data_IF_409606054855
#
_entry.id   IF_409606054855
#
_cell.length_a   1.000
_cell.length_b   1.000
_cell.length_c   1.000
_cell.angle_alpha   90.00
_cell.angle_beta   90.00
_cell.angle_gamma   90.00
#
_symmetry.space_group_name_H-M   'P 1'
#
loop_
_entity.id
_entity.type
_entity.pdbx_description
1 polymer ?
#
# COMPACT_ATOMS: atom_id res chain seq x y z
N UNK A 1 -13.68 -17.41 -1.19
CA UNK A 1 -13.90 -16.87 0.19
C UNK A 1 -13.43 -15.45 0.15
N UNK A 2 -13.38 -14.64 -0.63
CA UNK A 2 -12.72 -13.17 -0.56
C UNK A 2 -14.21 -12.19 -1.36
N UNK A 3 -15.46 -12.67 -1.20
CA UNK A 3 -16.67 -11.64 -1.74
C UNK A 3 -16.54 -10.21 -1.62
N UNK A 4 -16.13 -9.82 -0.47
CA UNK A 4 -16.47 -8.39 -0.10
C UNK A 4 -15.11 -7.71 -0.28
N UNK A 5 -15.24 -6.30 -0.91
CA UNK A 5 -13.98 -5.37 -0.79
C UNK A 5 -13.20 -5.41 0.94
N UNK A 6 -13.64 -5.44 1.82
CA UNK A 6 -12.72 -5.88 2.79
C UNK A 6 -12.05 -6.50 3.02
N UNK A 7 -12.29 -7.72 2.10
CA UNK A 7 -11.00 -9.23 2.31
C UNK A 7 -10.28 -8.56 1.28
N UNK A 8 -10.69 -8.08 0.08
CA UNK A 8 -9.76 -7.91 -0.70
C UNK A 8 -8.53 -7.15 -0.23
N UNK A 9 -9.47 -5.59 0.19
CA UNK A 9 -8.45 -4.89 0.08
C UNK A 9 -7.68 -5.05 1.59
N UNK A 10 -7.77 -5.66 2.43
CA UNK A 10 -7.18 -6.22 3.75
C UNK A 10 -5.61 -7.04 2.96
N UNK A 11 -5.84 -8.00 1.93
CA UNK A 11 -4.70 -8.61 1.24
C UNK A 11 -3.99 -7.88 0.53
N UNK A 12 -4.60 -6.85 -0.15
CA UNK A 12 -3.60 -5.58 -1.04
C UNK A 12 -3.15 -4.92 -0.27
N UNK A 13 -3.11 -4.59 0.87
CA UNK A 13 -2.36 -3.68 1.64
C UNK A 13 -1.64 -4.40 2.45
N UNK A 14 -2.05 -5.31 3.22
CA UNK A 14 -0.61 -6.30 3.91
C UNK A 14 0.56 -6.83 2.53
N UNK A 15 0.04 -7.03 1.74
CA UNK A 15 0.72 -7.48 0.13
C UNK A 15 1.89 -6.04 -0.18
N UNK A 16 1.25 -5.01 -0.20
CA UNK A 16 2.27 -3.94 -0.34
C UNK A 16 2.93 -3.13 0.85
N UNK A 17 2.44 -3.60 1.82
CA UNK A 17 3.12 -3.46 2.93
C UNK A 17 4.44 -4.21 3.41
N UNK A 18 4.07 -5.56 2.92
CA UNK A 18 5.09 -6.71 3.25
C UNK A 18 6.65 -5.81 2.04
N UNK A 19 6.52 -5.84 1.09
CA UNK A 19 6.76 -4.96 0.39
C UNK A 19 7.98 -4.07 0.56
N UNK A 20 7.20 -3.17 0.82
CA UNK A 20 7.88 -1.77 1.59
C UNK A 20 8.71 -2.15 2.48
N UNK A 21 7.89 -2.84 3.60
CA UNK A 21 8.45 -3.37 4.89
C UNK A 21 10.15 -4.19 4.87
N UNK A 22 10.14 -5.35 3.76
CA UNK A 22 11.17 -6.19 3.68
C UNK A 22 12.30 -5.32 2.85
N UNK A 23 12.07 -4.24 1.94
CA UNK A 23 12.88 -4.08 1.05
C UNK A 23 13.13 -2.62 1.12
N UNK A 24 12.83 -1.87 2.05
CA UNK A 24 12.93 -0.84 2.73
C UNK A 24 13.02 -0.02 4.25
N UNK A 25 11.72 -0.78 4.97
CA UNK A 25 11.56 -0.59 6.52
C UNK A 25 12.85 -0.80 7.29
N UNK A 26 12.98 -2.51 6.87
CA UNK A 26 13.65 -3.37 7.49
C UNK A 26 15.61 -2.83 7.36
N UNK A 27 15.93 -2.53 5.88
CA UNK A 27 17.07 -1.79 5.64
C UNK A 27 17.35 -0.44 6.27
N UNK A 28 16.23 0.29 6.09
CA UNK A 28 16.58 1.81 6.85
C UNK A 28 16.83 1.74 8.41
N UNK A 29 15.72 0.85 8.74
CA UNK A 29 15.58 0.87 10.62
C UNK A 29 16.48 -0.09 10.99
N UNK A 30 17.05 -1.31 10.57
CA UNK A 30 17.78 -2.24 10.89
C UNK A 30 19.53 -2.11 10.55
N UNK A 31 19.75 -1.24 9.79
CA UNK A 31 20.98 -0.97 8.81
C UNK A 31 21.47 -2.06 8.46
N UNK A 32 20.64 -2.83 7.69
CA UNK A 32 20.35 -4.00 6.97
C UNK A 32 20.28 -3.65 5.15
N UNK A 33 20.77 -4.48 4.82
CA UNK A 33 20.75 -4.86 3.26
C UNK A 33 19.19 -4.84 2.70
N UNK A 34 18.51 -4.38 1.32
CA UNK A 34 18.08 -4.56 0.97
C UNK A 34 17.74 -6.48 1.26
N UNK A 35 16.34 -6.80 1.82
CA UNK A 35 15.96 -8.08 1.42
C UNK A 35 15.87 -8.50 0.53
N UNK A 36 15.02 -7.63 -0.29
CA UNK A 36 14.57 -8.21 -1.88
C UNK A 36 15.71 -7.10 -2.80
N UNK A 37 15.51 -7.80 -4.03
CA UNK A 37 16.38 -7.11 -5.25
C UNK A 37 14.64 -5.37 -5.45
N UNK A 38 15.58 -4.54 -5.28
CA UNK A 38 14.55 -3.04 -5.27
C UNK A 38 13.98 -2.90 -6.22
N UNK A 39 14.69 -3.34 -7.70
CA UNK A 39 14.05 -3.05 -8.87
C UNK A 39 12.78 -4.08 -8.82
N UNK A 40 12.63 -5.45 -8.55
CA UNK A 40 11.93 -6.31 -8.21
C UNK A 40 10.50 -5.92 -7.63
N UNK A 41 11.25 -5.59 -6.21
CA UNK A 41 9.91 -4.79 -5.03
C UNK A 41 9.63 -3.28 -5.62
N UNK A 42 10.26 -2.97 -6.52
CA UNK A 42 9.67 -1.23 -7.03
C UNK A 42 8.45 -1.80 -8.31
N UNK A 43 8.99 -2.95 -8.84
CA UNK A 43 7.93 -3.33 -10.37
C UNK A 43 6.76 -4.02 -9.20
N UNK A 44 6.69 -4.61 -8.29
CA UNK A 44 5.72 -5.39 -7.91
C UNK A 44 5.20 -4.45 -7.06
N UNK A 45 5.52 -3.89 -6.37
CA UNK A 45 5.00 -2.97 -5.67
C UNK A 45 4.17 -1.81 -5.74
N UNK A 46 4.66 -1.29 -7.22
CA UNK A 46 3.79 -0.60 -8.40
C UNK A 46 2.43 -1.28 -8.99
N UNK A 47 2.31 -2.24 -9.04
CA UNK A 47 1.44 -3.41 -9.75
C UNK A 47 0.50 -3.46 -8.53
N UNK A 48 0.87 -4.08 -7.27
CA UNK A 48 -0.27 -4.07 -6.07
C UNK A 48 -0.67 -2.39 -5.82
N UNK A 49 0.06 -1.29 -5.94
CA UNK A 49 -0.36 -0.03 -5.60
C UNK A 49 -1.27 0.25 -7.33
N UNK A 50 -1.17 0.14 -7.87
CA UNK A 50 -2.33 -0.18 -9.74
C UNK A 50 -3.59 -0.78 -9.19
N UNK A 51 -3.57 -2.17 -8.59
CA UNK A 51 -4.28 -2.94 -8.03
C UNK A 51 -5.38 -2.16 -7.04
N UNK A 52 -4.70 -1.74 -5.58
CA UNK A 52 -5.43 -0.84 -4.61
C UNK A 52 -6.10 0.26 -5.38
N UNK A 53 -5.52 0.88 -6.96
CA UNK A 53 -6.36 1.88 -6.89
C UNK A 53 -7.44 1.61 -7.93
N UNK A 54 -7.05 0.52 -8.80
CA UNK A 54 -8.26 0.26 -9.50
C UNK A 54 -9.78 -0.37 -8.81
N UNK A 55 -9.42 -0.84 -7.88
CA UNK A 55 -10.18 -1.63 -5.96
C UNK A 55 -10.71 -0.43 -5.61
N UNK A 56 -10.22 0.45 -5.02
CA UNK A 56 -10.55 1.54 -4.76
C UNK A 56 -11.89 2.01 -5.30
N UNK A 57 -11.27 2.84 -6.58
CA UNK A 57 -12.13 3.01 -7.52
C UNK A 57 -13.26 2.34 -7.98
N UNK A 58 -13.16 1.13 -7.80
CA UNK A 58 -14.74 0.53 -8.74
C UNK A 58 -15.63 0.41 -7.82
N UNK A 59 -16.86 0.68 -8.36
CA UNK A 59 -17.61 1.21 -7.38
C UNK A 59 -17.97 1.85 -6.18
N UNK A 60 -16.95 3.16 -6.17
CA UNK A 60 -16.38 4.24 -5.49
C UNK A 60 -17.92 5.16 -4.97
N UNK A 61 -18.68 5.48 -5.58
CA UNK A 61 -19.32 5.95 -5.66
C UNK A 61 -21.17 5.57 -5.41
N UNK A 62 -20.65 4.14 -5.82
CA UNK A 62 -22.37 3.65 -5.74
C UNK A 62 -23.01 3.85 -4.07
N UNK A 63 -24.32 3.70 -4.07
CA UNK A 63 -24.57 3.68 -2.82
C UNK A 63 -24.84 2.96 -1.61
N UNK A 64 -24.56 1.61 -2.19
CA UNK A 64 -24.63 0.18 -0.93
C UNK A 64 -23.15 0.46 -0.17
N UNK A 65 -22.23 1.09 -1.19
CA UNK A 65 -20.71 1.12 -0.49
C UNK A 65 -20.34 1.89 0.10
N UNK A 66 -21.21 3.21 0.71
CA UNK A 66 -21.02 4.22 1.50
C UNK A 66 -20.36 4.22 2.62
N UNK A 67 -20.51 3.10 3.71
CA UNK A 67 -19.55 2.85 4.87
C UNK A 67 -18.25 2.48 4.40
N UNK A 68 -17.87 2.04 3.07
CA UNK A 68 -16.82 1.75 2.97
C UNK A 68 -15.46 2.94 1.92
N UNK A 69 -16.22 3.75 1.93
CA UNK A 69 -15.40 5.16 1.31
C UNK A 69 -14.53 6.10 1.52
N UNK A 70 -14.29 5.75 3.06
CA UNK A 70 -13.45 6.22 4.04
C UNK A 70 -12.02 5.51 3.70
N UNK A 71 -12.38 3.94 3.35
CA UNK A 71 -11.36 3.18 3.61
C UNK A 71 -10.63 3.16 1.72
N UNK A 72 -12.06 3.52 1.01
CA UNK A 72 -11.26 3.64 -0.41
C UNK A 72 -10.39 4.75 -0.67
N UNK A 73 -10.80 6.29 -0.25
CA UNK A 73 -10.46 7.28 -0.29
C UNK A 73 -8.36 6.97 0.52
N UNK A 74 -8.52 6.25 1.46
CA UNK A 74 -7.25 6.21 2.36
C UNK A 74 -6.73 5.16 1.68
N UNK A 75 -7.27 4.15 0.83
CA UNK A 75 -6.69 3.19 -0.15
C UNK A 75 -6.47 4.21 -1.60
N UNK A 76 -6.53 4.71 -1.93
CA UNK A 76 -6.09 5.12 -3.02
C UNK A 76 -5.09 6.53 -2.73
N UNK A 77 -5.24 6.86 -1.51
CA UNK A 77 -3.83 8.05 -1.04
C UNK A 77 -2.73 7.05 -1.05
N UNK A 78 -2.78 5.60 0.18
CA UNK A 78 -2.00 5.26 0.15
C UNK A 78 -0.84 4.17 -1.23
N UNK A 79 -2.10 4.10 -2.23
CA UNK A 79 -1.61 3.81 -3.49
C UNK A 79 -0.82 4.67 -4.29
N UNK A 80 -0.85 6.09 -4.15
CA UNK A 80 -0.31 7.29 -4.63
C UNK A 80 0.93 7.56 -3.95
N UNK A 81 0.66 7.32 -2.83
CA UNK A 81 2.11 7.54 -2.19
C UNK A 81 3.56 6.18 -2.22
N UNK A 82 2.59 5.36 -2.51
CA UNK A 82 3.19 4.34 -2.93
C UNK A 82 4.37 4.35 -4.61
N UNK A 83 3.03 4.89 -5.19
CA UNK A 83 3.65 5.05 -6.56
C UNK A 83 4.74 6.09 -7.05
N UNK A 84 4.37 7.42 -6.34
CA UNK A 84 5.91 8.27 -6.20
C UNK A 84 6.90 7.61 -5.14
N UNK A 85 6.83 7.12 -4.53
CA UNK A 85 8.00 6.68 -3.45
C UNK A 85 8.83 5.44 -4.70
N UNK A 86 7.85 4.29 -5.04
CA UNK A 86 9.16 3.47 -6.33
C UNK A 86 9.75 3.94 -6.94
N UNK A 87 8.78 4.84 -8.05
CA UNK A 87 9.20 5.85 -9.19
C UNK A 87 10.08 6.58 -8.70
N UNK A 88 10.53 7.10 -7.77
CA UNK A 88 11.51 8.21 -7.37
C UNK A 88 12.77 6.94 -7.08
N UNK A 89 12.38 5.81 -6.42
CA UNK A 89 13.70 5.05 -6.05
C UNK A 89 13.62 4.13 -7.47
N UNK A 90 13.48 3.96 -8.30
CA UNK A 90 13.85 3.46 -9.49
C UNK A 90 14.42 4.08 -10.54
N UNK A 91 13.87 5.31 -10.71
CA UNK A 91 15.09 6.53 -11.48
C UNK A 91 16.31 6.37 -10.63
N UNK A 92 16.52 6.60 -9.20
CA UNK A 92 17.61 6.73 -8.95
C UNK A 92 18.50 5.54 -8.33
N UNK A 93 17.92 4.10 -9.07
CA UNK A 93 18.38 2.81 -8.91
C UNK A 93 20.01 2.48 -9.36
N UNK A 94 21.34 2.15 -8.64
CA UNK A 94 21.96 2.31 -8.72
C UNK A 94 23.20 3.15 -9.11
N UNK A 95 22.19 4.41 -8.61
CA UNK A 95 23.30 6.02 -8.67
C UNK A 95 23.76 6.29 -7.02
N UNK A 96 24.89 6.33 -6.84
CA UNK A 96 25.41 6.93 -5.34
C UNK A 96 25.02 7.99 -5.32
N UNK A 97 25.57 8.72 -6.45
CA UNK A 97 25.30 10.20 -5.71
C UNK A 97 24.20 11.10 -5.87
N UNK A 98 23.20 10.03 -5.93
CA UNK A 98 21.35 10.39 -5.80
C UNK A 98 21.05 10.35 -4.64
N UNK A 99 22.29 9.88 -2.90
CA UNK A 99 22.30 10.18 -1.96
C UNK A 99 22.68 11.41 -1.37
N UNK A 100 21.25 12.33 -1.59
CA UNK A 100 21.44 13.94 -1.31
C UNK A 100 20.89 14.65 -2.26
N UNK A 101 20.26 14.08 -2.94
CA UNK A 101 18.71 14.95 -4.14
C UNK A 101 17.89 15.05 -3.08
N UNK A 102 16.97 16.09 -4.21
CA UNK A 102 15.27 16.33 -3.65
C UNK A 102 14.48 14.68 -3.49
N UNK A 103 15.28 14.08 -5.05
CA UNK A 103 14.68 13.03 -5.44
C UNK A 103 14.55 11.96 -4.54
N UNK A 104 15.79 11.57 -3.67
CA UNK A 104 15.98 10.73 -2.34
C UNK A 104 14.94 10.87 -1.48
N UNK A 105 15.00 12.05 -0.89
CA UNK A 105 14.16 12.69 0.18
C UNK A 105 12.65 12.79 0.29
N UNK A 106 12.22 12.93 -1.31
CA UNK A 106 10.81 12.62 -1.59
C UNK A 106 10.50 11.33 -1.83
N UNK A 107 11.40 10.40 -2.14
CA UNK A 107 11.15 8.90 -2.35
C UNK A 107 11.28 8.34 -0.75
N UNK A 108 12.13 8.55 -0.30
CA UNK A 108 12.20 7.88 1.23
C UNK A 108 10.98 8.38 2.01
N UNK A 109 10.50 9.86 1.44
CA UNK A 109 9.28 10.24 2.67
C UNK A 109 8.02 9.35 2.16
N UNK A 110 7.91 9.09 1.77
CA UNK A 110 6.55 8.72 0.46
C UNK A 110 6.78 7.10 0.14
N UNK A 111 7.58 6.37 0.44
CA UNK A 111 7.74 4.70 1.07
C UNK A 111 7.46 5.00 2.58
N UNK A 112 7.69 5.82 3.11
CA UNK A 112 7.52 5.78 4.51
C UNK A 112 5.99 5.70 5.05
N UNK A 113 5.66 7.19 4.73
CA UNK A 113 4.10 7.56 4.22
C UNK A 113 3.32 6.47 3.92
N UNK A 114 3.80 5.82 3.08
CA UNK A 114 3.03 4.66 1.96
C UNK A 114 2.77 3.56 3.11
N UNK A 115 3.51 3.53 3.81
CA UNK A 115 3.97 1.91 4.58
C UNK A 115 3.03 1.74 5.51
N UNK A 116 2.99 3.24 6.41
CA UNK A 116 2.12 3.59 7.52
C UNK A 116 0.74 3.18 7.14
N UNK A 117 0.19 4.20 5.57
CA UNK A 117 -1.18 3.70 5.38
C UNK A 117 -1.37 2.60 5.02
N UNK A 118 -0.59 1.73 4.30
CA UNK A 118 -1.19 0.46 3.74
C UNK A 118 -1.09 -0.65 5.91
N UNK A 119 -0.30 -0.30 6.18
CA UNK A 119 -0.59 -0.81 7.46
C UNK A 119 -2.04 -0.67 8.59
N UNK A 120 -2.33 0.60 8.64
CA UNK A 120 -3.81 1.22 8.57
C UNK A 120 -5.00 0.60 7.86
N UNK A 121 -4.73 0.67 6.79
CA UNK A 121 -5.72 0.01 5.66
C UNK A 121 -5.84 -1.65 5.88
N UNK A 122 -4.65 -2.29 6.14
CA UNK A 122 -5.05 -3.28 6.10
C UNK A 122 -5.99 -3.97 7.30
N UNK A 123 -5.37 -3.12 8.80
CA UNK A 123 -5.70 -3.46 9.80
C UNK A 123 -7.43 -3.39 9.66
N UNK A 124 -7.82 -1.52 9.21
CA UNK A 124 -9.33 -1.19 9.24
C UNK A 124 -9.96 -1.94 8.43
N UNK A 125 -9.60 -2.62 7.78
CA UNK A 125 -10.25 -3.83 6.09
C UNK A 125 -10.08 -4.91 6.91
N UNK A 126 -9.31 -5.92 7.62
CA UNK A 126 -9.51 -6.79 8.27
C UNK A 126 -10.75 -6.75 9.53
N UNK A 127 -10.86 -6.04 10.24
CA UNK A 127 -11.54 -5.09 11.50
C UNK A 127 -12.68 -5.54 11.09
N UNK A 128 -13.03 -4.17 9.88
CA UNK A 128 -14.39 -4.19 8.97
C UNK A 128 -14.74 -5.44 8.64
N UNK A 129 -14.23 -6.21 8.02
CA UNK A 129 -13.88 -7.78 7.61
C UNK A 129 -14.67 -8.68 8.31
N UNK A 130 -13.68 -8.49 9.42
CA UNK A 130 -14.52 -9.18 10.79
C UNK A 130 -15.65 -9.38 10.65
N UNK A 131 -16.19 -7.72 11.72
CA UNK A 131 -17.23 -7.68 11.75
C UNK A 131 -18.51 -7.70 10.91
N UNK A 132 -17.96 -7.69 9.54
CA UNK A 132 -19.42 -8.85 8.46
C UNK A 132 -19.25 -9.39 8.68
N UNK A 133 -18.64 -10.72 8.91
CA UNK A 133 -19.13 -12.15 9.24
C UNK A 133 -19.81 -12.44 10.70
N UNK A 134 -19.93 -11.43 11.66
CA UNK A 134 -20.14 -11.77 12.92
C UNK A 134 -21.69 -10.98 13.15
N UNK A 135 -22.06 -10.54 12.15
CA UNK A 135 -24.12 -9.96 12.22
C UNK A 135 -24.09 -10.85 11.12
N UNK A 136 -25.31 -11.63 11.90
CA UNK A 136 -26.52 -12.01 10.38
C UNK A 136 -26.88 -11.23 9.53
N UNK A 137 -27.02 -11.29 8.60
CA UNK A 137 -27.61 -10.34 7.50
C UNK A 137 -29.01 -10.88 8.07
N UNK A 138 -30.12 -9.93 8.57
CA UNK A 138 -31.27 -10.57 8.77
C UNK A 138 -31.80 -9.78 7.65
N UNK A 139 -32.58 -10.21 6.81
CA UNK A 139 -32.94 -10.37 5.48
C UNK A 139 -34.25 -9.60 5.73
#
# INVERSE_FOLDING_TARGET
MFSSYQGRSAILHTVAFIFVALSFIFPVVLGTSALLPTWLSGIVSILAALAILVDAAHKAFAPPERPARGLRALSALAALTALIGWICWLIIFNNFDAAGTTMYKVGTFTLGTSAVLNIFCAAMAFLDWRAGRVTPVKH
#
